data_IF_198377557288
#
_entry.id   IF_198377557288
#
_cell.length_a   1.000
_cell.length_b   1.000
_cell.length_c   1.000
_cell.angle_alpha   90.00
_cell.angle_beta   90.00
_cell.angle_gamma   90.00
#
_symmetry.space_group_name_H-M   'P 1'
#
loop_
_entity.id
_entity.type
_entity.pdbx_description
1 polymer ?
#
# COMPACT_ATOMS: atom_id res chain seq x y z
N UNK A 1 12.76 61.76 -14.32
CA UNK A 1 11.82 60.59 -14.15
C UNK A 1 12.25 59.32 -14.25
N UNK A 2 12.62 58.78 -12.88
CA UNK A 2 13.43 57.63 -12.13
C UNK A 2 12.74 56.20 -12.57
N UNK A 3 13.70 55.69 -13.31
CA UNK A 3 13.48 54.32 -13.83
C UNK A 3 13.20 53.44 -12.69
N UNK A 4 11.87 52.68 -12.58
CA UNK A 4 12.18 51.56 -11.45
C UNK A 4 12.29 50.36 -12.04
N UNK A 5 13.63 49.94 -11.47
CA UNK A 5 14.23 48.15 -11.63
C UNK A 5 13.26 46.98 -10.90
N UNK A 6 12.63 46.54 -11.42
CA UNK A 6 11.69 45.52 -10.50
C UNK A 6 13.09 44.23 -10.56
N UNK A 7 13.02 44.00 -9.10
CA UNK A 7 14.02 42.81 -8.55
C UNK A 7 13.43 41.27 -9.39
N UNK A 8 14.52 40.48 -10.07
CA UNK A 8 14.37 39.37 -10.23
C UNK A 8 13.73 38.25 -8.84
N UNK A 9 12.90 37.51 -9.74
CA UNK A 9 12.41 36.56 -8.50
C UNK A 9 13.39 35.29 -8.24
N UNK A 10 13.23 35.41 -6.81
CA UNK A 10 14.14 34.14 -6.31
C UNK A 10 14.13 32.76 -6.93
N UNK A 11 14.74 32.32 -7.24
CA UNK A 11 15.15 31.08 -7.79
C UNK A 11 15.13 29.83 -6.25
N UNK A 12 13.76 29.90 -5.66
CA UNK A 12 13.67 28.74 -4.39
C UNK A 12 13.00 28.09 -4.46
N UNK A 13 13.23 26.89 -5.05
CA UNK A 13 12.42 25.71 -5.01
C UNK A 13 13.69 23.72 -4.83
N UNK A 14 14.11 24.16 -3.03
CA UNK A 14 14.45 23.25 -2.32
C UNK A 14 14.16 22.42 -2.71
N UNK A 15 14.75 21.15 -3.06
CA UNK A 15 13.86 19.75 -2.55
C UNK A 15 14.02 19.56 -1.48
N UNK A 16 12.76 19.52 -0.56
CA UNK A 16 12.87 18.96 0.53
C UNK A 16 13.05 17.48 0.47
N UNK A 17 14.24 17.49 0.95
CA UNK A 17 14.64 15.49 1.25
C UNK A 17 13.46 14.93 2.56
N UNK A 18 13.13 14.00 2.40
CA UNK A 18 12.36 13.59 3.26
C UNK A 18 12.99 13.38 4.57
N UNK A 19 12.68 14.03 5.98
CA UNK A 19 12.84 14.15 7.48
C UNK A 19 12.52 13.12 8.08
N UNK A 20 12.90 11.82 7.42
CA UNK A 20 12.98 10.42 8.09
C UNK A 20 14.03 9.30 7.72
N UNK A 21 14.99 9.10 8.37
CA UNK A 21 16.17 8.27 8.55
C UNK A 21 15.31 7.15 7.84
N UNK A 22 16.18 6.61 6.65
CA UNK A 22 15.94 5.23 5.65
C UNK A 22 15.55 3.86 6.96
N UNK A 23 14.47 3.35 7.04
CA UNK A 23 13.93 1.88 7.40
C UNK A 23 15.43 1.21 7.39
N UNK A 24 15.59 0.41 8.72
CA UNK A 24 16.39 -0.43 8.91
C UNK A 24 16.37 -1.45 7.65
N UNK A 25 18.03 -1.33 6.99
CA UNK A 25 17.52 -2.91 5.70
C UNK A 25 17.59 -3.87 6.73
N UNK A 26 16.09 -4.51 6.08
CA UNK A 26 16.06 -5.46 6.13
C UNK A 26 16.32 -6.63 5.26
N UNK A 27 16.56 -8.39 5.39
CA UNK A 27 17.06 -8.73 4.06
C UNK A 27 16.16 -9.78 3.53
N UNK A 28 14.59 -9.47 4.16
CA UNK A 28 13.50 -9.96 3.91
C UNK A 28 12.50 -9.48 3.83
N UNK A 29 12.06 -8.92 2.84
CA UNK A 29 10.78 -7.61 2.60
C UNK A 29 10.10 -7.69 1.99
N UNK A 30 8.16 -8.14 2.71
CA UNK A 30 7.41 -8.19 1.67
C UNK A 30 6.49 -7.32 1.56
N UNK A 31 6.48 -7.06 -0.25
CA UNK A 31 5.69 -5.80 -0.33
C UNK A 31 4.43 -6.84 -0.58
N UNK A 32 3.20 -5.56 -0.90
CA UNK A 32 1.76 -5.79 -0.75
C UNK A 32 1.01 -5.61 -2.01
N UNK A 33 0.48 -6.33 -2.48
CA UNK A 33 -0.56 -5.22 -3.74
C UNK A 33 -1.95 -6.56 -3.51
N UNK A 34 -3.29 -6.09 -4.10
CA UNK A 34 -4.22 -6.60 -4.14
C UNK A 34 -5.74 -5.72 -4.38
N UNK A 35 -6.79 -6.58 -4.58
CA UNK A 35 -8.21 -5.96 -5.02
C UNK A 35 -8.44 -5.75 -4.08
N UNK A 36 -9.55 -4.37 -4.21
CA UNK A 36 -10.32 -3.71 -3.19
C UNK A 36 -11.63 -4.99 -2.65
N UNK A 37 -12.08 -4.68 -1.73
CA UNK A 37 -13.07 -5.38 -1.62
C UNK A 37 -14.63 -5.83 -2.87
N UNK A 38 -14.88 -5.01 -3.38
CA UNK A 38 -15.84 -5.53 -4.64
C UNK A 38 -15.37 -6.34 -5.12
N UNK A 39 -14.24 -6.51 -5.98
CA UNK A 39 -13.46 -7.33 -6.46
C UNK A 39 -13.46 -8.34 -6.02
N UNK A 40 -13.37 -8.83 -4.82
CA UNK A 40 -12.89 -10.19 -3.64
C UNK A 40 -14.19 -10.58 -3.81
N UNK A 41 -15.55 -9.68 -3.58
CA UNK A 41 -16.65 -10.75 -3.23
C UNK A 41 -17.63 -9.73 -3.67
N UNK A 42 -19.06 -9.98 -4.14
CA UNK A 42 -20.39 -9.11 -4.27
C UNK A 42 -20.62 -8.15 -2.91
N UNK A 43 -21.10 -7.05 -3.54
CA UNK A 43 -22.28 -6.69 -2.74
C UNK A 43 -23.07 -7.12 -1.95
N UNK A 44 -23.40 -7.22 -1.00
CA UNK A 44 -22.71 -6.47 0.44
C UNK A 44 -21.71 -6.57 0.95
N UNK A 45 -22.05 -8.07 0.44
CA UNK A 45 -20.83 -9.22 1.62
C UNK A 45 -19.45 -8.62 1.77
N UNK A 46 -18.86 -8.07 0.27
CA UNK A 46 -17.18 -7.52 0.66
C UNK A 46 -16.91 -6.53 1.44
N UNK A 47 -17.80 -5.83 1.53
CA UNK A 47 -17.97 -4.87 3.05
C UNK A 47 -18.52 -5.23 4.30
N UNK A 48 -18.82 -6.77 4.71
CA UNK A 48 -19.35 -7.21 6.15
C UNK A 48 -18.37 -7.30 6.85
N UNK A 49 -18.62 -7.55 8.56
CA UNK A 49 -17.74 -7.29 9.20
C UNK A 49 -17.24 -9.21 9.11
N UNK A 50 -17.60 -10.08 8.98
CA UNK A 50 -17.36 -11.20 8.62
C UNK A 50 -16.22 -11.34 7.29
N UNK A 51 -16.68 -10.63 6.44
CA UNK A 51 -15.40 -11.04 5.04
C UNK A 51 -14.43 -10.43 5.52
N UNK A 52 -14.87 -9.57 6.02
CA UNK A 52 -12.78 -8.46 6.57
C UNK A 52 -11.91 -9.11 7.47
N UNK A 53 -13.01 -10.49 8.75
CA UNK A 53 -12.06 -10.96 9.57
C UNK A 53 -11.54 -12.22 8.85
N UNK A 54 -12.73 -12.95 8.05
CA UNK A 54 -12.06 -13.70 7.22
C UNK A 54 -10.71 -13.44 5.99
N UNK A 55 -10.81 -12.62 5.25
CA UNK A 55 -9.88 -11.74 4.57
C UNK A 55 -8.62 -11.76 5.39
N UNK A 56 -8.61 -11.42 6.82
CA UNK A 56 -7.96 -10.62 7.68
C UNK A 56 -7.05 -11.90 7.90
N UNK A 57 -7.68 -13.25 8.09
CA UNK A 57 -7.41 -14.68 8.75
C UNK A 57 -6.59 -15.27 7.15
N UNK A 58 -6.80 -15.15 6.60
CA UNK A 58 -6.15 -15.64 5.30
C UNK A 58 -4.72 -15.26 4.95
N UNK A 59 -5.03 -13.65 5.43
CA UNK A 59 -3.29 -12.69 5.39
C UNK A 59 -2.63 -13.18 6.43
N UNK A 60 -3.25 -13.92 7.50
CA UNK A 60 -2.07 -14.28 8.87
C UNK A 60 -1.86 -15.49 8.67
N UNK A 61 -2.41 -16.46 7.58
CA UNK A 61 -2.22 -17.70 7.21
C UNK A 61 -0.97 -17.46 6.23
N UNK A 62 -1.10 -16.92 5.19
CA UNK A 62 -0.16 -16.10 4.16
C UNK A 62 1.27 -15.72 5.31
N UNK A 63 1.20 -14.94 5.94
CA UNK A 63 2.37 -14.21 6.93
C UNK A 63 2.85 -15.95 7.34
N UNK A 64 2.38 -15.98 8.07
CA UNK A 64 2.46 -16.96 9.29
C UNK A 64 3.74 -18.24 8.20
N UNK A 65 3.14 -18.47 7.04
CA UNK A 65 4.13 -19.49 5.90
C UNK A 65 4.94 -18.83 5.36
N UNK A 66 5.43 -17.34 5.25
CA UNK A 66 6.04 -16.48 4.58
C UNK A 66 7.32 -16.04 5.64
N UNK A 67 6.79 -15.74 6.93
CA UNK A 67 7.71 -15.13 7.59
C UNK A 67 8.66 -13.88 7.39
N UNK A 68 8.04 -12.78 6.87
CA UNK A 68 8.47 -11.77 6.43
C UNK A 68 9.02 -11.06 7.79
N UNK A 69 10.51 -10.27 7.89
CA UNK A 69 11.23 -9.77 8.48
C UNK A 69 10.06 -7.85 8.71
N UNK A 70 9.50 -7.83 7.53
CA UNK A 70 9.16 -6.34 7.28
C UNK A 70 8.02 -6.45 6.56
N UNK A 71 7.01 -5.67 6.23
CA UNK A 71 5.34 -6.07 5.28
C UNK A 71 5.47 -4.43 5.01
N UNK A 72 5.50 -3.98 3.66
CA UNK A 72 5.40 -2.75 3.10
C UNK A 72 3.43 -2.73 2.53
N UNK A 73 2.74 -2.69 2.91
CA UNK A 73 1.44 -2.35 1.97
C UNK A 73 1.02 -0.78 1.56
N UNK A 74 0.26 -0.73 0.87
CA UNK A 74 -0.46 -0.08 -0.17
C UNK A 74 -1.11 0.85 0.77
N UNK A 75 -1.75 0.50 1.78
CA UNK A 75 -2.71 0.72 2.79
C UNK A 75 -4.34 0.86 1.84
N UNK A 76 -4.49 0.20 0.71
CA UNK A 76 -5.95 0.29 0.02
C UNK A 76 -6.74 -0.36 0.94
N UNK A 77 -8.22 -0.31 0.81
CA UNK A 77 -9.15 -0.70 1.10
C UNK A 77 -8.80 -2.25 0.60
N UNK A 78 -9.39 -2.97 1.37
CA UNK A 78 -9.29 -4.42 0.67
C UNK A 78 -8.09 -5.22 1.27
N UNK A 79 -7.60 -5.91 0.69
CA UNK A 79 -6.31 -6.75 0.50
C UNK A 79 -5.20 -6.18 1.50
N UNK A 80 -4.72 -4.77 0.81
CA UNK A 80 -3.14 -4.13 1.92
C UNK A 80 -3.76 -3.78 2.92
N UNK A 81 -4.73 -3.95 3.70
CA UNK A 81 -5.67 -3.22 5.07
C UNK A 81 -5.52 -4.55 5.47
N UNK A 82 -6.04 -5.83 4.71
CA UNK A 82 -6.04 -6.94 5.88
C UNK A 82 -4.62 -7.52 6.03
N UNK A 83 -3.72 -7.55 5.32
CA UNK A 83 -2.41 -8.15 5.59
C UNK A 83 -1.46 -7.03 6.20
N UNK A 84 -2.06 -5.68 6.35
CA UNK A 84 -1.14 -4.49 7.46
C UNK A 84 -2.12 -4.86 8.76
N UNK A 85 -3.21 -5.34 8.89
CA UNK A 85 -3.94 -5.88 10.10
C UNK A 85 -2.97 -7.21 10.77
N UNK A 86 -2.91 -8.03 9.71
CA UNK A 86 -2.02 -9.37 10.19
C UNK A 86 -0.99 -9.02 10.41
N UNK A 87 -0.05 -8.27 9.40
CA UNK A 87 1.74 -7.78 9.85
C UNK A 87 1.34 -7.50 11.90
N UNK A 88 0.91 -6.42 11.67
CA UNK A 88 0.52 -6.08 13.02
C UNK A 88 0.18 -7.22 14.11
N UNK A 89 -0.31 -7.80 14.00
CA UNK A 89 -1.36 -9.23 15.03
C UNK A 89 0.26 -10.19 15.28
N UNK A 90 0.40 -9.85 14.22
CA UNK A 90 2.11 -10.71 14.17
C UNK A 90 3.07 -10.83 14.74
N UNK A 91 2.80 -9.31 15.30
CA UNK A 91 4.62 -8.33 15.37
C UNK A 91 5.50 -8.22 14.27
N UNK A 92 4.71 -7.97 13.16
CA UNK A 92 6.04 -7.97 11.92
C UNK A 92 5.88 -6.50 11.55
N UNK A 93 7.27 -5.76 11.69
CA UNK A 93 6.88 -4.36 11.15
C UNK A 93 6.13 -3.93 9.52
N UNK A 94 5.29 -2.99 9.92
CA UNK A 94 4.55 -2.39 9.05
C UNK A 94 5.20 -0.84 8.09
N UNK A 95 5.50 -1.27 7.22
CA UNK A 95 5.55 0.11 6.00
C UNK A 95 4.13 0.75 5.70
N UNK A 96 3.98 1.71 6.16
CA UNK A 96 2.41 2.38 5.50
C UNK A 96 2.93 3.19 4.03
N UNK A 97 3.30 2.53 2.91
CA UNK A 97 3.26 2.99 2.09
C UNK A 97 1.94 3.79 0.88
N UNK A 98 1.94 4.93 1.57
CA UNK A 98 0.51 6.15 1.17
C UNK A 98 0.76 7.04 -0.43
N UNK A 99 0.49 7.29 -1.01
CA UNK A 99 0.53 7.53 -2.28
C UNK A 99 -0.06 9.23 -2.16
N UNK A 100 -0.50 9.59 -1.02
CA UNK A 100 -0.74 10.77 -0.73
C UNK A 100 -1.65 10.87 0.37
N UNK A 101 -1.59 12.36 1.20
CA UNK A 101 -1.58 12.40 3.09
C UNK A 101 -3.46 12.62 2.62
N UNK A 102 -3.91 12.39 1.78
CA UNK A 102 -5.22 12.43 2.28
C UNK A 102 -6.30 10.91 1.28
N UNK A 103 -5.71 10.13 1.25
CA UNK A 103 -5.61 8.56 0.64
C UNK A 103 -6.93 8.43 1.18
N UNK A 104 -7.83 8.60 2.37
CA UNK A 104 -8.73 7.46 2.85
C UNK A 104 -9.73 8.66 2.99
N UNK A 105 -9.83 10.09 2.62
CA UNK A 105 -11.06 11.23 3.00
C UNK A 105 -12.24 11.06 2.12
N UNK A 106 -12.41 10.00 0.97
CA UNK A 106 -13.18 9.90 0.31
C UNK A 106 -13.85 8.11 0.52
N UNK A 107 -13.03 7.47 1.74
CA UNK A 107 -14.02 6.22 2.60
C UNK A 107 -14.91 6.92 3.50
N UNK A 108 -15.89 5.32 3.41
CA UNK A 108 -16.87 6.02 4.96
C UNK A 108 -16.36 6.03 6.08
N UNK A 109 -16.59 6.91 7.32
CA UNK A 109 -16.03 7.40 8.38
C UNK A 109 -15.59 6.08 9.02
N UNK A 110 -16.19 4.95 9.14
CA UNK A 110 -15.56 3.72 9.94
C UNK A 110 -14.47 3.01 8.97
N UNK A 111 -14.37 3.16 7.36
CA UNK A 111 -13.24 3.00 6.83
C UNK A 111 -12.07 4.02 7.46
N UNK A 112 -12.25 4.57 7.50
CA UNK A 112 -11.46 6.10 7.69
C UNK A 112 -10.75 5.67 8.91
N UNK A 113 -11.53 5.49 10.15
CA UNK A 113 -11.08 5.27 11.97
C UNK A 113 -10.49 4.50 11.56
N UNK A 114 -10.85 2.95 11.03
CA UNK A 114 -9.69 1.93 10.52
C UNK A 114 -8.58 2.12 9.71
N UNK A 115 -7.84 3.04 9.25
CA UNK A 115 -7.15 2.85 8.55
C UNK A 115 -6.28 3.76 9.21
N UNK A 116 -6.71 5.05 10.20
CA UNK A 116 -5.72 5.86 10.81
C UNK A 116 -5.33 4.73 12.78
N UNK A 117 -5.89 4.49 12.77
CA UNK A 117 -5.98 3.18 13.78
C UNK A 117 -4.51 1.80 13.72
N UNK A 118 -4.30 1.86 11.96
CA UNK A 118 -3.68 0.75 11.45
C UNK A 118 -2.09 1.83 11.41
N UNK A 119 -2.18 3.03 11.01
CA UNK A 119 -1.24 4.16 10.69
C UNK A 119 -0.73 4.32 12.02
N UNK A 120 -1.20 4.03 13.06
CA UNK A 120 -0.66 4.71 14.61
C UNK A 120 0.09 3.59 14.80
N UNK A 121 0.46 2.17 14.43
CA UNK A 121 0.46 1.09 14.71
C UNK A 121 1.69 0.42 13.56
N UNK A 122 1.74 1.26 12.61
CA UNK A 122 2.93 1.26 11.73
C UNK A 122 4.49 1.83 12.07
N UNK A 123 5.18 0.91 11.92
CA UNK A 123 6.49 1.15 12.24
C UNK A 123 6.92 2.39 11.49
N UNK A 124 6.40 2.78 10.48
CA UNK A 124 6.94 3.74 9.37
C UNK A 124 6.05 4.28 8.77
N UNK A 125 5.46 5.41 8.07
CA UNK A 125 4.55 6.18 7.36
C UNK A 125 5.46 6.54 6.55
N UNK A 126 5.17 6.05 4.56
CA UNK A 126 6.23 6.76 3.70
C UNK A 126 4.43 7.76 3.04
N UNK A 127 4.94 8.74 2.88
CA UNK A 127 4.14 9.37 1.77
C UNK A 127 4.59 9.95 0.37
N UNK A 128 4.26 9.79 -0.66
CA UNK A 128 5.04 9.63 -1.99
C UNK A 128 4.92 10.86 -2.66
N UNK A 129 3.31 11.80 -2.50
CA UNK A 129 2.92 12.66 -3.14
C UNK A 129 2.27 13.43 -2.34
N UNK A 130 3.28 15.09 -2.37
CA UNK A 130 2.28 16.08 -1.14
C UNK A 130 1.28 16.41 -1.69
N UNK A 131 1.13 16.41 -3.30
CA UNK A 131 -0.20 16.45 -4.18
C UNK A 131 -1.42 15.55 -3.40
N UNK A 132 -3.02 16.10 -4.26
CA UNK A 132 -3.96 15.15 -4.31
C UNK A 132 -4.03 13.73 -4.66
N UNK A 133 -5.23 13.00 -4.91
CA UNK A 133 -5.18 12.19 -5.70
C UNK A 133 -4.84 12.42 -7.03
N UNK A 134 -4.16 11.52 -8.07
CA UNK A 134 -3.65 11.60 -8.94
C UNK A 134 -2.90 9.78 -9.22
N UNK A 135 -3.43 9.40 -11.04
CA UNK A 135 -3.08 8.40 -11.26
C UNK A 135 -1.61 8.02 -11.10
N UNK A 136 -0.81 9.43 -11.57
CA UNK A 136 1.08 9.34 -10.90
C UNK A 136 0.94 9.04 -9.58
N UNK A 137 0.27 9.75 -8.92
CA UNK A 137 0.45 9.01 -7.17
C UNK A 137 0.48 8.09 -6.98
N UNK A 138 -0.48 7.24 -7.43
CA UNK A 138 -0.79 5.52 -7.14
C UNK A 138 0.14 4.91 -7.48
N UNK A 139 0.35 5.20 -8.91
CA UNK A 139 1.65 4.05 -9.83
C UNK A 139 3.15 4.52 -8.83
N UNK A 140 3.35 6.00 -8.45
CA UNK A 140 4.90 6.28 -7.85
C UNK A 140 4.59 5.39 -6.51
N UNK A 141 3.40 5.24 -5.90
CA UNK A 141 2.94 4.31 -4.06
C UNK A 141 3.71 3.01 -4.73
N UNK A 142 2.74 2.30 -6.10
CA UNK A 142 3.06 1.09 -6.31
C UNK A 142 4.74 0.43 -6.82
N UNK A 143 5.31 1.44 -7.71
CA UNK A 143 6.67 1.31 -7.91
C UNK A 143 7.41 1.40 -6.49
N UNK A 144 7.52 2.34 -5.95
CA UNK A 144 7.83 2.25 -4.75
C UNK A 144 7.83 1.00 -3.60
N UNK A 145 6.71 0.53 -3.85
CA UNK A 145 6.33 -0.85 -2.82
C UNK A 145 7.19 -1.75 -3.55
N UNK A 146 6.88 -1.88 -4.76
CA UNK A 146 8.14 -2.92 -6.07
C UNK A 146 9.52 -2.85 -5.83
N UNK A 147 9.94 -1.38 -5.53
CA UNK A 147 11.41 -1.24 -5.74
C UNK A 147 12.07 -1.55 -4.02
N UNK A 148 11.01 -1.44 -3.07
CA UNK A 148 11.89 -1.82 -1.61
C UNK A 148 11.48 -3.10 -1.00
N UNK A 149 10.98 -4.24 -2.00
CA UNK A 149 10.33 -5.26 -1.86
C UNK A 149 11.26 -6.16 -2.34
N UNK A 150 11.75 -7.44 -1.63
CA UNK A 150 12.27 -8.83 -2.00
C UNK A 150 11.22 -9.60 -2.60
N UNK A 151 9.75 -9.37 -2.39
CA UNK A 151 9.04 -10.50 -2.66
C UNK A 151 7.85 -9.78 -2.85
N UNK A 152 6.91 -9.53 -3.66
CA UNK A 152 5.31 -9.53 -4.01
C UNK A 152 4.35 -10.60 -3.00
N UNK A 153 3.57 -9.84 -1.81
CA UNK A 153 1.91 -10.66 -1.89
C UNK A 153 1.09 -10.35 -2.78
N UNK A 154 0.61 -10.91 -3.90
CA UNK A 154 -0.23 -10.37 -4.36
C UNK A 154 -1.81 -11.37 -4.14
N UNK A 155 -2.93 -10.56 -3.88
CA UNK A 155 -3.98 -10.91 -4.21
C UNK A 155 -5.04 -10.42 -5.69
N UNK A 156 -4.98 -10.77 -6.41
CA UNK A 156 -5.56 -10.21 -7.84
C UNK A 156 -6.03 -11.54 -8.72
N UNK A 157 -7.46 -11.15 -9.33
CA UNK A 157 -7.75 -12.18 -10.19
C UNK A 157 -7.37 -11.68 -11.09
N UNK A 158 -6.78 -12.57 -12.04
CA UNK A 158 -5.99 -13.07 -13.57
C UNK A 158 -6.99 -12.36 -14.70
N UNK A 159 -8.72 -12.24 -14.19
CA UNK A 159 -9.36 -12.28 -15.51
C UNK A 159 -9.65 -10.50 -14.71
N UNK A 160 -9.64 -10.15 -13.75
CA UNK A 160 -9.83 -8.49 -13.92
C UNK A 160 -9.06 -7.35 -14.20
N UNK A 161 -9.23 -6.26 -14.74
CA UNK A 161 -8.06 -5.01 -14.93
C UNK A 161 -7.87 -4.65 -13.16
N UNK A 162 -7.26 -3.61 -13.54
CA UNK A 162 -6.92 -2.40 -12.46
C UNK A 162 -5.11 -2.41 -12.00
N UNK A 163 -5.34 -1.02 -11.30
CA UNK A 163 -3.90 -0.64 -10.72
C UNK A 163 -3.58 -1.83 -10.25
N UNK A 164 -4.00 -3.20 -9.42
CA UNK A 164 -3.16 -4.44 -9.15
C UNK A 164 -2.54 -4.77 -10.15
N UNK A 165 -3.00 -4.97 -11.18
CA UNK A 165 -2.46 -5.70 -12.51
C UNK A 165 -1.08 -4.50 -12.91
N UNK A 166 -1.35 -3.29 -13.19
CA UNK A 166 -0.27 -2.63 -13.17
C UNK A 166 1.03 -2.62 -12.31
N UNK A 167 0.55 -2.90 -11.10
CA UNK A 167 2.06 -3.21 -9.91
C UNK A 167 2.46 -4.66 -10.18
N UNK A 168 1.66 -5.47 -10.23
CA UNK A 168 2.34 -6.67 -10.71
C UNK A 168 3.53 -6.86 -12.53
N UNK A 169 2.42 -6.21 -13.10
CA UNK A 169 3.31 -5.80 -14.34
C UNK A 169 4.86 -5.04 -13.97
N UNK A 170 5.05 -4.14 -13.33
CA UNK A 170 5.89 -3.63 -12.76
C UNK A 170 6.87 -4.43 -11.85
N UNK A 171 6.15 -5.28 -11.42
CA UNK A 171 7.26 -6.00 -10.75
C UNK A 171 7.76 -6.80 -11.32
N UNK A 172 7.07 -7.62 -11.90
CA UNK A 172 7.88 -8.52 -13.10
C UNK A 172 9.08 -8.11 -13.97
N UNK A 173 8.53 -6.92 -14.34
CA UNK A 173 9.87 -5.57 -15.35
C UNK A 173 10.84 -5.42 -14.05
N UNK A 174 10.96 -5.33 -12.93
CA UNK A 174 12.25 -5.41 -12.00
C UNK A 174 12.36 -6.99 -11.74
N UNK A 175 11.80 -7.70 -11.84
CA UNK A 175 12.20 -9.34 -11.90
C UNK A 175 11.88 -9.51 -10.10
N UNK A 176 11.03 -8.63 -9.48
CA UNK A 176 11.10 -8.98 -8.39
C UNK A 176 9.60 -10.34 -7.98
N UNK A 177 9.91 -11.25 -7.48
CA UNK A 177 9.01 -12.35 -7.62
C UNK A 177 7.95 -12.07 -6.69
N UNK A 178 6.50 -12.79 -6.77
CA UNK A 178 5.47 -13.01 -7.06
C UNK A 178 4.60 -14.43 -6.61
N UNK A 179 4.15 -14.02 -5.02
CA UNK A 179 3.47 -15.19 -4.15
C UNK A 179 1.97 -14.83 -4.86
N UNK A 180 1.36 -15.51 -5.73
CA UNK A 180 -0.15 -15.60 -6.16
C UNK A 180 -0.83 -16.07 -5.09
N UNK A 181 -1.83 -15.83 -4.78
CA UNK A 181 -2.66 -15.86 -3.36
C UNK A 181 -4.24 -16.02 -4.12
N UNK A 182 -4.53 -15.85 -5.47
CA UNK A 182 -5.89 -16.17 -5.81
C UNK A 182 -6.37 -17.38 -5.69
N UNK A 183 -5.79 -18.32 -5.92
CA UNK A 183 -6.47 -19.67 -6.65
C UNK A 183 -6.72 -20.02 -4.85
N UNK A 184 -5.69 -19.88 -3.92
CA UNK A 184 -5.92 -20.40 -2.73
C UNK A 184 -6.84 -19.39 -2.16
N UNK A 185 -7.17 -18.34 -2.44
CA UNK A 185 -8.41 -16.87 -1.64
C UNK A 185 -9.33 -18.04 -2.39
N UNK A 186 -10.02 -18.24 -3.21
CA UNK A 186 -10.78 -19.03 -4.23
C UNK A 186 -11.11 -20.12 -3.27
N UNK A 187 -10.31 -21.05 -3.07
CA UNK A 187 -10.61 -22.72 -2.86
C UNK A 187 -10.90 -22.45 -0.82
N UNK A 188 -10.99 -20.90 -0.04
CA UNK A 188 -10.85 -21.00 1.08
C UNK A 188 -11.83 -20.27 1.62
N UNK A 189 -12.93 -19.54 0.57
CA UNK A 189 -14.09 -18.19 0.85
C UNK A 189 -15.07 -18.96 -0.18
#
# INVERSE_FOLDING_TARGET
MTTLTLPKPDACGGTVKPTHPAPPTCDWVLGVTGHRPHKLAPKPQCYSKAFRVGLTQFAMERLADIQPEQVISGMALGWDQAVAIAAIRLNIPLIAAIPFQRQASRWPATSQRRYHQILARAAHVEILSQGGYSPQAMQARNEWIVNHSHHLLALCNPAQPGGTRHCLAYAAQQRVPIIHCWDAFTQTV
#
